data_IF_894862488857
#
_entry.id   IF_894862488857
#
_cell.length_a   1.000
_cell.length_b   1.000
_cell.length_c   1.000
_cell.angle_alpha   90.00
_cell.angle_beta   90.00
_cell.angle_gamma   90.00
#
_symmetry.space_group_name_H-M   'P 1'
#
loop_
_entity.id
_entity.type
_entity.pdbx_description
1 polymer ?
#
# COMPACT_ATOMS: atom_id res chain seq x y z
N UNK A 1 -11.89 38.33 36.05
CA UNK A 1 -12.73 37.93 34.63
C UNK A 1 -12.33 38.21 33.05
N UNK A 2 -11.42 37.06 32.26
CA UNK A 2 -10.39 37.11 31.30
C UNK A 2 -11.67 37.22 30.30
N UNK A 3 -11.60 38.90 29.11
CA UNK A 3 -12.34 39.18 27.87
C UNK A 3 -11.74 37.85 26.74
N UNK A 4 -12.50 37.21 26.41
CA UNK A 4 -12.43 36.33 25.25
C UNK A 4 -12.53 37.22 24.37
N UNK A 5 -11.05 37.25 23.59
CA UNK A 5 -11.11 37.62 22.12
C UNK A 5 -11.59 37.14 21.05
N UNK A 6 -12.44 36.91 21.05
CA UNK A 6 -13.51 36.70 19.58
C UNK A 6 -12.32 36.59 18.37
N UNK A 7 -11.63 35.43 17.90
CA UNK A 7 -11.19 35.67 16.84
C UNK A 7 -12.41 35.90 15.48
N UNK A 8 -12.38 36.97 14.61
CA UNK A 8 -13.21 37.10 14.16
C UNK A 8 -13.10 36.28 13.03
N UNK A 9 -13.42 35.77 12.22
CA UNK A 9 -13.56 34.81 11.29
C UNK A 9 -13.61 35.69 10.48
N UNK A 10 -12.58 35.75 9.73
CA UNK A 10 -12.52 37.02 8.23
C UNK A 10 -13.48 36.36 6.89
N UNK A 11 -14.67 36.75 7.26
CA UNK A 11 -15.42 35.82 5.98
C UNK A 11 -14.78 36.88 4.95
N UNK A 12 -13.85 36.12 4.10
CA UNK A 12 -13.66 36.38 2.02
C UNK A 12 -15.35 36.42 1.69
N UNK A 13 -15.09 37.79 1.18
CA UNK A 13 -16.15 38.14 0.17
C UNK A 13 -16.40 36.73 -0.58
N UNK A 14 -17.85 36.57 -0.68
CA UNK A 14 -18.47 35.64 -1.70
C UNK A 14 -18.07 35.61 -3.27
N UNK A 15 -17.71 37.24 -4.21
CA UNK A 15 -16.96 36.66 -4.75
C UNK A 15 -15.74 35.94 -4.85
N UNK A 16 -14.63 35.84 -3.66
CA UNK A 16 -13.49 35.09 -3.51
C UNK A 16 -13.56 33.65 -3.36
N UNK A 17 -14.43 33.60 -2.89
CA UNK A 17 -15.04 32.01 -2.61
C UNK A 17 -15.78 31.36 -4.04
N UNK A 18 -16.16 32.04 -4.31
CA UNK A 18 -16.46 31.19 -5.94
C UNK A 18 -15.33 31.51 -6.90
N UNK A 19 -14.18 32.40 -6.80
CA UNK A 19 -13.39 31.99 -8.00
C UNK A 19 -12.01 30.99 -7.25
N UNK A 20 -12.41 30.91 -5.88
CA UNK A 20 -11.34 29.66 -5.23
C UNK A 20 -11.95 28.28 -5.87
N UNK A 21 -13.50 28.36 -5.60
CA UNK A 21 -14.21 27.01 -6.11
C UNK A 21 -14.33 26.79 -7.66
N UNK A 22 -13.93 27.89 -8.41
CA UNK A 22 -13.83 27.76 -10.20
C UNK A 22 -12.51 27.57 -10.52
N UNK A 23 -11.60 27.88 -9.71
CA UNK A 23 -10.13 27.39 -9.93
C UNK A 23 -10.01 25.96 -9.39
N UNK A 24 -10.43 25.31 -8.13
CA UNK A 24 -10.65 23.85 -7.69
C UNK A 24 -11.10 23.37 -8.87
N UNK A 25 -11.89 23.69 -9.20
CA UNK A 25 -13.08 23.04 -10.20
C UNK A 25 -11.76 22.70 -12.00
N UNK A 26 -11.76 23.71 -12.25
CA UNK A 26 -10.94 24.07 -13.05
C UNK A 26 -9.66 22.98 -12.85
N UNK A 27 -8.47 22.86 -11.96
CA UNK A 27 -7.77 22.13 -11.71
C UNK A 27 -7.93 20.49 -11.80
N UNK A 28 -9.03 20.56 -10.81
CA UNK A 28 -9.77 18.89 -11.18
C UNK A 28 -10.25 18.64 -12.33
N UNK A 29 -10.71 19.45 -13.09
CA UNK A 29 -11.13 19.01 -14.70
C UNK A 29 -9.29 18.96 -15.45
N UNK A 30 -8.52 18.99 -15.38
CA UNK A 30 -7.13 19.25 -15.59
C UNK A 30 -6.37 18.05 -15.19
N UNK A 31 -7.31 17.34 -13.95
CA UNK A 31 -6.62 15.83 -13.94
C UNK A 31 -6.53 14.96 -14.74
N UNK A 32 -7.61 15.13 -15.85
CA UNK A 32 -8.31 13.85 -16.88
C UNK A 32 -7.34 14.11 -17.93
N UNK A 33 -7.61 12.89 -18.72
CA UNK A 33 -6.73 13.06 -19.99
C UNK A 33 -7.41 13.99 -20.99
N UNK A 34 -6.70 14.37 -22.17
CA UNK A 34 -7.22 15.72 -22.87
C UNK A 34 -8.80 15.26 -23.60
N UNK A 35 -8.70 13.97 -23.90
CA UNK A 35 -9.84 13.49 -24.37
C UNK A 35 -11.15 13.35 -23.88
N UNK A 36 -10.80 13.13 -22.47
CA UNK A 36 -11.91 12.44 -21.22
C UNK A 36 -12.73 14.20 -20.69
N UNK A 37 -11.91 15.53 -21.01
CA UNK A 37 -12.49 16.51 -20.19
C UNK A 37 -13.63 17.07 -20.69
N UNK A 38 -14.25 16.69 -22.31
CA UNK A 38 -14.99 17.02 -23.00
C UNK A 38 -16.80 16.66 -22.20
N UNK A 39 -16.47 14.90 -22.33
CA UNK A 39 -17.24 13.84 -21.66
C UNK A 39 -17.79 14.54 -20.18
N UNK A 40 -16.22 14.65 -19.47
CA UNK A 40 -16.79 15.58 -17.85
C UNK A 40 -17.44 17.01 -17.59
N UNK A 41 -17.15 17.55 -18.51
CA UNK A 41 -17.73 18.91 -19.07
C UNK A 41 -18.99 18.71 -19.03
N UNK A 42 -19.36 18.14 -19.67
CA UNK A 42 -20.77 17.46 -20.39
C UNK A 42 -21.32 17.27 -19.23
N UNK A 43 -21.12 16.47 -18.47
CA UNK A 43 -21.76 15.77 -17.04
C UNK A 43 -21.84 16.58 -15.94
N UNK A 44 -21.59 18.23 -15.86
CA UNK A 44 -21.77 18.62 -15.01
C UNK A 44 -23.10 19.34 -15.36
N UNK A 45 -23.65 19.79 -14.21
CA UNK A 45 -24.78 20.84 -13.80
C UNK A 45 -24.63 21.94 -15.02
N UNK A 46 -25.59 22.24 -15.84
CA UNK A 46 -25.61 23.54 -17.02
C UNK A 46 -24.83 25.31 -16.36
N UNK A 47 -25.28 25.09 -15.22
CA UNK A 47 -24.98 26.58 -14.45
C UNK A 47 -23.46 26.43 -14.19
N UNK A 48 -22.81 25.38 -13.77
CA UNK A 48 -21.45 25.32 -13.29
C UNK A 48 -20.26 24.97 -14.12
N UNK A 49 -20.96 24.22 -15.70
CA UNK A 49 -20.46 24.13 -16.71
C UNK A 49 -20.19 25.68 -17.36
N UNK A 50 -21.64 26.30 -17.21
CA UNK A 50 -21.21 27.63 -17.89
C UNK A 50 -20.32 28.45 -16.84
N UNK A 51 -20.83 28.64 -16.18
CA UNK A 51 -19.81 29.58 -14.74
C UNK A 51 -17.98 29.14 -14.71
N UNK A 52 -17.56 28.12 -15.00
CA UNK A 52 -16.39 27.39 -15.37
C UNK A 52 -15.63 27.73 -16.53
N UNK A 53 -16.88 27.50 -17.50
CA UNK A 53 -15.98 28.15 -18.67
C UNK A 53 -15.81 29.60 -19.24
N UNK A 54 -16.78 30.65 -18.79
CA UNK A 54 -16.76 31.86 -18.58
C UNK A 54 -15.61 32.33 -17.65
N UNK A 55 -14.82 31.44 -16.85
CA UNK A 55 -13.87 31.70 -15.65
C UNK A 55 -12.99 30.88 -16.67
N UNK A 56 -12.56 30.16 -17.07
CA UNK A 56 -11.66 29.62 -18.30
C UNK A 56 -10.98 31.15 -19.54
N UNK A 57 -12.16 30.83 -19.92
CA UNK A 57 -12.47 32.35 -20.85
C UNK A 57 -11.52 33.59 -20.53
N UNK A 58 -12.24 34.10 -19.08
CA UNK A 58 -11.72 35.29 -18.65
C UNK A 58 -10.10 34.91 -18.17
N UNK A 59 -9.48 33.83 -17.27
CA UNK A 59 -8.27 33.40 -17.26
C UNK A 59 -7.52 33.45 -18.16
N UNK A 60 -7.95 32.85 -19.33
CA UNK A 60 -7.20 32.68 -20.68
C UNK A 60 -6.81 34.37 -21.24
N UNK A 61 -8.19 35.09 -21.44
CA UNK A 61 -7.98 36.39 -21.94
C UNK A 61 -6.84 37.75 -20.81
N UNK A 62 -6.63 37.02 -19.41
CA UNK A 62 -5.94 37.77 -18.56
C UNK A 62 -4.31 37.58 -18.73
N UNK A 63 -4.54 35.89 -19.35
CA UNK A 63 -2.97 35.63 -19.21
C UNK A 63 -2.47 35.97 -20.77
N UNK A 64 -3.16 36.27 -21.66
CA UNK A 64 -3.08 36.56 -23.30
C UNK A 64 -2.87 38.03 -22.93
N UNK A 65 -3.44 38.79 -22.48
CA UNK A 65 -3.35 40.27 -21.92
C UNK A 65 -1.63 40.42 -21.40
N UNK A 66 -1.48 40.04 -20.35
CA UNK A 66 -0.11 39.81 -19.53
C UNK A 66 0.72 39.52 -20.17
N UNK A 67 0.61 39.01 -21.67
CA UNK A 67 1.52 38.21 -22.53
C UNK A 67 1.92 39.19 -23.71
N UNK A 68 0.82 39.91 -23.74
CA UNK A 68 0.78 41.27 -24.26
C UNK A 68 1.76 42.54 -24.07
N UNK A 69 1.22 42.76 -22.87
CA UNK A 69 2.19 43.52 -21.79
C UNK A 69 3.67 43.29 -21.34
N UNK A 70 3.89 41.78 -21.76
CA UNK A 70 5.37 41.42 -21.20
C UNK A 70 5.82 41.35 -22.38
N UNK A 71 6.34 42.54 -22.80
CA UNK A 71 7.63 41.95 -23.60
C UNK A 71 8.73 40.43 -23.67
N UNK A 72 9.14 39.91 -24.78
CA UNK A 72 9.72 38.88 -25.11
C UNK A 72 10.96 38.66 -24.36
N UNK A 73 11.13 38.91 -23.07
CA UNK A 73 12.44 38.23 -22.06
C UNK A 73 11.43 38.03 -20.87
N UNK A 74 11.68 36.85 -20.53
CA UNK A 74 11.98 36.30 -19.19
C UNK A 74 11.40 34.74 -19.38
N UNK A 75 11.97 33.82 -20.06
CA UNK A 75 11.61 32.62 -19.53
C UNK A 75 12.29 32.05 -18.28
N UNK A 76 12.07 31.78 -17.61
CA UNK A 76 12.11 30.76 -16.75
C UNK A 76 11.02 30.69 -15.70
N UNK A 77 10.06 29.17 -15.42
CA UNK A 77 9.18 28.91 -14.63
C UNK A 77 10.11 27.77 -13.57
N UNK A 78 9.86 28.55 -12.36
CA UNK A 78 10.23 28.49 -11.18
C UNK A 78 9.61 27.35 -10.42
N UNK A 79 9.09 26.46 -10.82
CA UNK A 79 7.82 25.50 -10.12
C UNK A 79 8.12 23.41 -9.88
N UNK A 80 9.14 23.46 -10.82
CA UNK A 80 10.05 21.98 -10.31
C UNK A 80 10.95 21.50 -9.31
N UNK A 81 11.51 22.33 -8.41
CA UNK A 81 12.42 22.06 -7.66
C UNK A 81 12.06 21.70 -5.62
N UNK A 82 10.55 22.17 -5.54
CA UNK A 82 10.36 21.62 -4.23
C UNK A 82 9.51 20.59 -3.66
N UNK A 83 9.59 19.66 -4.94
CA UNK A 83 8.29 18.32 -4.00
C UNK A 83 9.12 16.70 -4.25
N UNK A 84 10.80 17.02 -4.68
CA UNK A 84 11.28 15.61 -4.70
C UNK A 84 12.58 15.54 -3.55
N UNK A 85 12.26 15.98 -2.67
CA UNK A 85 13.64 16.10 -1.28
C UNK A 85 12.87 15.20 0.13
N UNK A 86 11.27 15.50 0.24
CA UNK A 86 10.85 15.28 1.38
C UNK A 86 9.97 13.55 1.24
N UNK A 87 10.77 12.96 0.98
CA UNK A 87 10.05 11.26 0.59
C UNK A 87 11.17 10.33 1.17
N UNK A 88 12.59 10.33 1.90
CA UNK A 88 13.62 9.63 2.12
C UNK A 88 13.75 9.56 3.84
N UNK A 89 12.89 10.32 4.41
CA UNK A 89 12.97 9.16 5.73
C UNK A 89 11.68 9.48 6.64
N UNK A 90 10.85 8.41 6.56
CA UNK A 90 9.73 8.39 7.50
C UNK A 90 10.24 6.58 8.38
N UNK A 91 10.48 6.51 9.64
CA UNK A 91 10.38 5.51 10.17
C UNK A 91 9.60 4.94 9.98
N UNK A 92 9.32 3.30 9.25
CA UNK A 92 8.72 2.64 9.01
C UNK A 92 7.86 1.80 10.40
N UNK A 93 6.82 2.54 10.79
CA UNK A 93 6.08 2.12 11.83
C UNK A 93 5.03 0.43 11.05
N UNK A 94 4.97 -0.15 11.63
CA UNK A 94 4.16 -1.60 10.97
C UNK A 94 2.72 -1.25 10.86
N UNK A 95 2.06 -1.21 9.78
CA UNK A 95 0.42 -1.12 10.18
C UNK A 95 0.53 -2.46 10.33
N UNK A 96 0.31 -3.74 11.25
CA UNK A 96 0.52 -4.59 11.61
C UNK A 96 -1.27 -4.69 12.48
N UNK A 97 -2.57 -4.06 11.47
CA UNK A 97 -3.35 -3.87 12.57
C UNK A 97 -4.81 -3.95 11.23
N UNK A 98 -4.91 -5.49 10.68
CA UNK A 98 -6.16 -5.81 10.63
C UNK A 98 -6.56 -7.27 10.44
N UNK A 99 -5.49 -8.10 10.15
CA UNK A 99 -5.65 -9.90 10.35
C UNK A 99 -4.91 -10.46 11.49
N UNK A 100 -4.56 -9.86 12.10
CA UNK A 100 -4.37 -10.06 13.93
C UNK A 100 -6.23 -10.56 14.55
N UNK A 101 -6.75 -10.87 13.20
CA UNK A 101 -8.27 -11.57 14.36
C UNK A 101 -7.01 -13.37 15.11
N UNK A 102 -7.23 -13.23 16.23
CA UNK A 102 -6.57 -14.29 17.30
C UNK A 102 -6.63 -15.47 15.76
N UNK A 103 -5.38 -16.52 16.50
CA UNK A 103 -4.16 -16.40 17.21
C UNK A 103 -3.76 -17.63 16.70
N UNK A 104 -2.57 -17.23 15.50
CA UNK A 104 -1.47 -18.08 15.13
C UNK A 104 -2.04 -19.39 14.85
N UNK A 105 -2.78 -19.93 14.85
CA UNK A 105 -3.23 -21.32 15.08
C UNK A 105 -4.02 -21.08 12.96
N UNK A 106 -3.99 -22.02 12.34
CA UNK A 106 -4.79 -22.26 11.29
C UNK A 106 -4.63 -23.67 10.95
N UNK A 107 -6.55 -23.65 10.61
CA UNK A 107 -6.79 -24.97 9.92
C UNK A 107 -6.30 -25.39 8.49
N UNK A 108 -5.70 -26.02 8.42
CA UNK A 108 -5.72 -26.68 6.60
C UNK A 108 -5.93 -28.00 6.82
N UNK A 109 -6.33 -28.02 5.11
CA UNK A 109 -6.08 -29.62 4.78
C UNK A 109 -5.28 -30.61 5.66
N UNK A 110 -5.86 -31.49 6.33
CA UNK A 110 -4.98 -32.54 6.95
C UNK A 110 -4.52 -32.07 8.47
N UNK A 111 -5.16 -30.70 9.11
CA UNK A 111 -4.63 -30.53 10.29
C UNK A 111 -4.81 -29.29 10.65
N UNK A 112 -4.09 -28.67 12.08
CA UNK A 112 -4.37 -27.27 12.45
C UNK A 112 -1.86 -27.24 12.45
N UNK A 113 -2.00 -25.60 12.21
CA UNK A 113 -0.72 -25.70 12.59
C UNK A 113 -0.64 -24.51 12.78
N UNK A 114 0.81 -23.93 13.63
CA UNK A 114 1.12 -22.85 14.27
C UNK A 114 2.05 -21.95 13.04
N UNK A 115 1.45 -20.80 13.05
CA UNK A 115 2.25 -20.02 12.17
C UNK A 115 2.53 -18.78 12.47
N UNK A 116 3.39 -17.73 12.82
CA UNK A 116 4.23 -16.82 13.05
C UNK A 116 4.89 -15.44 12.40
N UNK A 117 4.98 -14.60 12.17
CA UNK A 117 6.41 -14.08 11.54
C UNK A 117 7.34 -13.88 12.73
N UNK A 118 8.08 -14.65 12.25
CA UNK A 118 9.29 -14.86 13.53
C UNK A 118 10.02 -13.53 13.38
N UNK A 119 10.47 -12.72 12.17
CA UNK A 119 11.38 -11.97 11.98
C UNK A 119 10.81 -11.00 10.34
N UNK A 120 10.69 -9.45 10.75
CA UNK A 120 10.36 -8.62 9.28
C UNK A 120 10.36 -9.66 8.45
N UNK A 121 8.97 -9.60 7.88
CA UNK A 121 9.00 -10.21 6.07
C UNK A 121 9.32 -12.03 6.18
N UNK A 122 9.37 -12.95 7.27
CA UNK A 122 9.88 -13.91 7.32
C UNK A 122 8.73 -14.97 8.19
N UNK A 123 8.08 -15.41 7.57
CA UNK A 123 6.88 -16.65 8.65
C UNK A 123 7.74 -17.93 8.66
N UNK A 124 7.56 -18.34 9.78
CA UNK A 124 8.03 -20.11 10.36
C UNK A 124 6.31 -20.35 10.68
N UNK A 125 6.15 -21.43 10.11
CA UNK A 125 5.26 -22.28 9.99
C UNK A 125 5.48 -23.80 10.71
N UNK A 126 4.71 -24.46 11.73
CA UNK A 126 5.06 -25.88 12.58
C UNK A 126 4.73 -27.20 11.65
N UNK A 127 4.74 -27.98 11.75
CA UNK A 127 3.84 -29.18 11.26
C UNK A 127 2.57 -29.09 11.36
N UNK A 128 1.48 -29.92 10.61
CA UNK A 128 -0.01 -29.98 11.05
C UNK A 128 -0.07 -31.02 11.91
N UNK A 129 -1.05 -30.56 12.86
CA UNK A 129 -1.72 -31.72 13.91
C UNK A 129 -2.65 -32.13 14.14
N UNK A 130 -3.27 -32.94 14.89
CA UNK A 130 -4.74 -33.12 14.72
C UNK A 130 -5.80 -32.32 15.76
N UNK A 131 -5.09 -31.76 16.49
CA UNK A 131 -6.12 -31.01 17.50
C UNK A 131 -5.12 -29.55 17.34
N UNK A 132 -6.10 -28.35 17.50
CA UNK A 132 -5.80 -26.99 17.69
C UNK A 132 -4.95 -26.81 18.97
N UNK A 133 -5.36 -27.43 20.11
CA UNK A 133 -4.49 -26.90 21.38
C UNK A 133 -2.92 -27.97 20.68
N UNK A 134 -2.91 -28.39 20.38
CA UNK A 134 -1.45 -28.60 20.10
C UNK A 134 -1.22 -28.01 19.21
N UNK A 135 -1.49 -27.44 18.28
CA UNK A 135 -0.94 -26.09 17.25
C UNK A 135 -0.86 -24.93 17.87
N UNK A 136 -1.48 -24.49 19.68
CA UNK A 136 -1.46 -23.43 20.25
C UNK A 136 -0.06 -23.49 21.11
N UNK A 137 -0.13 -25.14 21.77
CA UNK A 137 1.17 -25.35 22.63
C UNK A 137 2.25 -25.32 21.00
N UNK A 138 2.45 -25.19 19.94
CA UNK A 138 3.26 -24.77 18.99
C UNK A 138 3.52 -23.14 18.64
N UNK A 139 2.38 -22.42 19.12
CA UNK A 139 2.27 -21.48 18.66
C UNK A 139 3.33 -20.82 19.65
N UNK A 140 3.44 -21.19 21.06
CA UNK A 140 3.75 -20.15 22.07
C UNK A 140 5.00 -20.84 22.40
N UNK A 141 5.43 -21.75 21.19
CA UNK A 141 7.43 -22.73 21.36
C UNK A 141 7.88 -21.04 20.04
N UNK A 142 7.10 -20.86 19.15
CA UNK A 142 7.15 -20.24 18.54
C UNK A 142 7.27 -18.24 19.10
N UNK A 143 6.33 -18.54 19.61
CA UNK A 143 6.27 -16.49 20.27
C UNK A 143 7.81 -16.45 21.00
N UNK A 144 8.04 -17.69 21.74
CA UNK A 144 9.42 -17.65 22.59
C UNK A 144 10.99 -17.40 21.74
N UNK A 145 10.74 -18.57 20.69
CA UNK A 145 11.66 -18.02 19.77
C UNK A 145 11.83 -16.70 18.99
N UNK A 146 10.88 -16.23 19.04
CA UNK A 146 10.72 -14.80 18.29
C UNK A 146 11.50 -13.84 19.64
N UNK A 147 10.52 -13.88 20.64
CA UNK A 147 11.11 -12.94 21.76
C UNK A 147 12.99 -13.11 21.66
N UNK A 148 13.34 -15.06 21.82
CA UNK A 148 14.88 -15.00 21.63
C UNK A 148 15.38 -13.93 20.63
N UNK A 149 14.97 -14.18 19.72
CA UNK A 149 15.50 -13.57 18.42
C UNK A 149 15.73 -12.20 18.19
N UNK A 150 14.54 -11.58 18.85
CA UNK A 150 14.55 -10.01 19.34
C UNK A 150 15.50 -9.85 20.13
N UNK A 151 15.62 -10.25 21.55
CA UNK A 151 16.81 -9.71 22.38
C UNK A 151 17.84 -10.12 21.84
N UNK A 152 18.39 -11.41 21.19
CA UNK A 152 19.73 -11.27 20.85
C UNK A 152 20.26 -10.43 19.31
N UNK A 153 18.89 -9.66 19.05
CA UNK A 153 19.73 -8.92 17.67
C UNK A 153 19.73 -7.24 18.05
N UNK A 154 21.36 -7.24 17.50
CA UNK A 154 21.80 -6.23 17.57
C UNK A 154 21.80 -5.46 17.02
N UNK A 155 21.78 -5.92 15.34
CA UNK A 155 21.32 -5.40 13.90
C UNK A 155 19.95 -5.95 13.05
N UNK A 156 19.87 -5.02 12.45
CA UNK A 156 18.56 -5.53 11.42
C UNK A 156 18.63 -6.40 10.76
N UNK A 157 20.04 -7.19 10.71
CA UNK A 157 20.53 -7.84 10.11
C UNK A 157 20.32 -9.52 10.82
N UNK A 158 19.31 -10.44 10.66
CA UNK A 158 19.11 -11.65 10.58
C UNK A 158 19.47 -12.70 10.22
N UNK A 159 20.76 -13.19 11.31
CA UNK A 159 21.74 -14.39 10.40
C UNK A 159 20.75 -15.61 10.44
N UNK A 160 21.22 -16.58 9.95
CA UNK A 160 20.52 -18.18 10.05
C UNK A 160 20.81 -19.23 11.35
N UNK A 161 22.08 -18.57 11.84
CA UNK A 161 22.23 -19.18 13.06
C UNK A 161 21.68 -19.25 14.34
N UNK A 162 21.81 -17.31 14.41
CA UNK A 162 20.70 -16.90 15.16
C UNK A 162 19.36 -17.00 15.57
N UNK A 163 18.65 -17.45 14.43
CA UNK A 163 17.25 -17.83 14.34
C UNK A 163 17.35 -18.97 14.34
N UNK A 164 18.19 -20.62 14.05
CA UNK A 164 17.66 -21.81 14.19
C UNK A 164 17.91 -22.03 15.50
N UNK A 165 19.02 -21.10 16.35
CA UNK A 165 19.29 -21.32 17.73
C UNK A 165 18.40 -20.68 18.83
N UNK A 166 17.81 -19.91 18.11
CA UNK A 166 16.68 -19.22 18.84
C UNK A 166 15.33 -20.33 18.92
N UNK A 167 15.07 -21.06 17.76
CA UNK A 167 14.22 -21.91 17.35
C UNK A 167 14.97 -23.41 18.47
N UNK A 168 15.91 -23.64 18.75
CA UNK A 168 16.21 -24.53 19.48
C UNK A 168 15.98 -23.91 20.97
N UNK A 169 16.45 -23.65 21.51
CA UNK A 169 16.31 -22.48 22.68
C UNK A 169 15.03 -22.54 23.48
N UNK A 170 13.99 -22.27 22.13
CA UNK A 170 12.10 -22.47 22.63
C UNK A 170 11.93 -23.63 22.33
N UNK A 171 12.18 -24.59 21.87
CA UNK A 171 11.65 -26.11 21.98
C UNK A 171 12.66 -26.71 22.95
N UNK A 172 13.99 -26.68 23.55
CA UNK A 172 14.39 -26.81 24.66
C UNK A 172 13.74 -26.36 25.76
N UNK A 173 13.43 -25.56 26.03
CA UNK A 173 12.34 -24.65 27.30
C UNK A 173 11.04 -25.47 26.94
N UNK A 174 10.39 -25.85 26.42
CA UNK A 174 9.19 -26.58 26.18
C UNK A 174 9.34 -27.86 26.14
N UNK A 175 10.36 -28.73 26.76
CA UNK A 175 11.26 -30.39 26.49
C UNK A 175 10.70 -30.60 24.86
N UNK A 176 10.74 -29.85 24.19
CA UNK A 176 10.68 -30.52 22.79
C UNK A 176 12.10 -30.37 22.22
N UNK A 177 12.36 -31.61 21.05
CA UNK A 177 13.27 -31.19 20.07
C UNK A 177 12.61 -30.58 18.73
N UNK A 178 13.91 -29.84 18.07
CA UNK A 178 13.52 -29.23 16.85
C UNK A 178 12.80 -30.13 15.56
N UNK A 179 12.84 -30.95 15.85
CA UNK A 179 11.77 -31.97 15.07
C UNK A 179 10.79 -32.49 15.42
N UNK A 180 10.08 -32.05 16.59
CA UNK A 180 8.53 -32.33 16.86
C UNK A 180 7.92 -30.73 16.54
N UNK A 181 8.53 -29.64 16.39
CA UNK A 181 7.96 -28.58 15.61
C UNK A 181 8.27 -28.59 14.39
N UNK A 182 9.26 -29.42 13.38
CA UNK A 182 9.10 -29.59 11.98
C UNK A 182 9.22 -28.36 11.23
N UNK A 183 10.17 -27.30 11.67
CA UNK A 183 9.59 -25.93 11.35
C UNK A 183 9.78 -25.82 9.53
N UNK A 184 8.75 -24.94 9.02
CA UNK A 184 8.71 -24.61 7.60
C UNK A 184 8.71 -23.21 7.51
N UNK A 185 9.70 -22.51 6.45
CA UNK A 185 10.14 -21.40 6.21
C UNK A 185 8.93 -20.34 5.57
N UNK A 186 8.71 -19.50 5.60
CA UNK A 186 8.28 -18.82 3.87
C UNK A 186 8.76 -17.24 3.79
N UNK A 187 9.22 -16.94 2.79
CA UNK A 187 9.60 -15.07 3.23
C UNK A 187 8.09 -14.51 2.54
N UNK A 188 8.39 -13.22 2.74
CA UNK A 188 7.01 -12.38 2.73
C UNK A 188 7.39 -11.62 2.63
N UNK A 189 7.32 -10.90 1.16
CA UNK A 189 7.39 -9.29 1.02
C UNK A 189 6.19 -8.36 0.60
N UNK A 190 5.56 -7.48 1.43
CA UNK A 190 4.66 -6.35 1.26
C UNK A 190 5.04 -5.20 0.13
N UNK A 191 4.24 -6.25 -1.46
CA UNK A 191 4.31 -5.65 -2.66
C UNK A 191 3.16 -4.74 -2.72
N UNK A 192 2.67 -4.47 -2.31
CA UNK A 192 1.40 -3.61 -2.34
C UNK A 192 1.49 -2.26 -3.68
N UNK A 193 2.74 -1.84 -3.48
CA UNK A 193 2.67 -0.72 -4.07
C UNK A 193 3.44 -1.10 -5.61
N UNK A 194 4.12 -2.47 -5.72
CA UNK A 194 4.13 -1.94 -6.89
C UNK A 194 3.90 -3.63 -7.95
N UNK A 195 2.95 -4.35 -7.30
CA UNK A 195 2.16 -5.41 -7.48
C UNK A 195 0.51 -5.24 -7.47
N UNK A 196 0.46 -4.62 -6.14
CA UNK A 196 -1.20 -4.47 -5.80
C UNK A 196 -1.77 -5.60 -4.68
N UNK A 197 -0.17 -6.43 -4.03
CA UNK A 197 -0.41 -7.86 -3.27
C UNK A 197 0.85 -7.87 -2.97
N UNK A 198 0.82 -8.57 -1.58
CA UNK A 198 1.54 -9.01 -1.08
C UNK A 198 2.51 -10.44 -1.69
N UNK A 199 3.48 -10.73 -1.52
CA UNK A 199 4.44 -11.95 -2.42
C UNK A 199 4.48 -12.85 -1.13
N UNK A 200 4.60 -14.68 -1.48
CA UNK A 200 5.36 -15.11 -0.66
C UNK A 200 6.42 -16.18 -1.28
N UNK A 201 7.00 -16.21 -1.21
CA UNK A 201 7.97 -17.73 -1.02
C UNK A 201 7.36 -19.22 -1.16
N UNK A 202 7.76 -20.10 -1.85
CA UNK A 202 7.18 -21.43 -1.39
C UNK A 202 7.90 -21.69 -0.11
N UNK A 203 7.32 -22.13 1.08
CA UNK A 203 7.71 -22.97 2.27
C UNK A 203 8.95 -24.17 1.55
N UNK A 204 9.86 -23.54 2.45
CA UNK A 204 10.95 -24.68 2.49
C UNK A 204 11.11 -25.23 4.16
N UNK A 205 11.72 -26.31 3.98
CA UNK A 205 12.22 -26.68 5.66
C UNK A 205 13.65 -26.24 5.87
N UNK A 206 14.34 -26.09 4.66
CA UNK A 206 15.73 -24.90 4.69
C UNK A 206 15.63 -23.95 4.99
N UNK A 207 15.83 -23.19 6.35
CA UNK A 207 16.35 -21.60 7.02
C UNK A 207 16.84 -21.22 5.94
N UNK A 208 18.32 -21.31 5.33
CA UNK A 208 18.81 -20.34 4.69
C UNK A 208 18.45 -20.48 3.05
N UNK A 209 17.74 -21.21 2.57
CA UNK A 209 17.58 -21.12 1.26
C UNK A 209 16.08 -20.15 1.56
N UNK A 210 15.32 -19.92 2.49
CA UNK A 210 13.90 -19.13 2.72
C UNK A 210 14.54 -17.57 3.43
N UNK A 211 16.03 -17.60 4.05
CA UNK A 211 16.47 -16.89 4.15
C UNK A 211 16.61 -15.98 2.87
N UNK A 212 17.55 -16.62 1.96
CA UNK A 212 18.09 -15.99 0.67
C UNK A 212 16.68 -15.96 -0.08
N UNK A 213 15.87 -16.28 -0.23
CA UNK A 213 14.29 -15.50 -0.97
C UNK A 213 14.30 -14.57 -0.30
N UNK A 214 14.24 -14.18 1.21
CA UNK A 214 13.87 -13.03 1.52
C UNK A 214 14.86 -11.91 1.06
N UNK A 215 16.07 -12.04 1.27
CA UNK A 215 17.05 -11.05 0.90
C UNK A 215 16.77 -10.91 -0.67
N UNK A 216 16.61 -11.67 -1.57
CA UNK A 216 16.55 -11.11 -2.98
C UNK A 216 15.20 -10.63 -2.93
N UNK A 217 13.79 -11.55 -2.68
CA UNK A 217 13.08 -10.41 -2.53
C UNK A 217 12.72 -8.87 -2.37
N UNK A 218 13.26 -8.81 -0.91
CA UNK A 218 13.84 -7.28 -0.44
C UNK A 218 14.61 -6.16 -1.53
N UNK A 219 15.49 -6.64 -1.64
CA UNK A 219 16.38 -6.16 -2.95
C UNK A 219 15.69 -5.74 -3.96
N UNK A 220 15.35 -6.91 -4.59
CA UNK A 220 14.51 -6.57 -5.79
C UNK A 220 13.49 -5.37 -5.18
N UNK A 221 12.52 -5.51 -4.28
CA UNK A 221 11.70 -4.52 -4.29
C UNK A 221 12.28 -3.29 -3.73
N UNK A 222 13.76 -2.84 -3.52
CA UNK A 222 13.89 -1.44 -2.64
C UNK A 222 14.64 -1.09 -4.82
N UNK A 223 15.07 -2.42 -5.37
CA UNK A 223 15.51 -1.61 -6.61
C UNK A 223 14.10 -1.12 -7.84
N UNK A 224 13.05 -1.52 -7.49
CA UNK A 224 11.70 -1.24 -8.01
C UNK A 224 10.79 -2.37 -9.26
N UNK A 225 10.61 -2.02 -10.00
CA UNK A 225 9.82 -3.73 -10.47
C UNK A 225 10.43 -4.22 -11.49
N UNK A 226 11.14 -3.74 -12.13
CA UNK A 226 11.76 -4.63 -13.11
C UNK A 226 13.14 -5.52 -12.25
N UNK A 227 13.64 -5.00 -11.20
CA UNK A 227 14.43 -6.07 -10.54
C UNK A 227 13.25 -7.00 -9.18
N UNK A 228 12.51 -6.41 -9.50
CA UNK A 228 11.41 -6.90 -8.18
C UNK A 228 10.67 -8.24 -8.97
N UNK A 229 10.84 -7.89 -10.53
CA UNK A 229 10.06 -9.21 -11.30
C UNK A 229 11.14 -10.38 -11.64
N UNK A 230 12.13 -10.19 -11.64
CA UNK A 230 13.72 -11.13 -11.59
C UNK A 230 13.37 -11.92 -10.52
N UNK A 231 13.56 -11.03 -9.38
CA UNK A 231 13.82 -11.78 -8.28
C UNK A 231 12.25 -12.65 -7.93
N UNK A 232 11.24 -12.46 -7.97
CA UNK A 232 10.25 -13.40 -7.86
C UNK A 232 10.38 -14.23 -9.10
N UNK A 233 10.38 -14.00 -10.33
CA UNK A 233 10.58 -15.35 -11.55
C UNK A 233 11.56 -16.20 -10.73
N UNK A 234 12.59 -15.67 -10.01
CA UNK A 234 13.61 -16.37 -9.33
C UNK A 234 13.01 -17.19 -7.93
N UNK A 235 12.23 -16.86 -7.23
CA UNK A 235 11.71 -17.47 -6.19
C UNK A 235 10.88 -18.34 -6.56
N UNK A 236 9.46 -17.75 -8.08
CA UNK A 236 8.93 -18.82 -8.17
C UNK A 236 9.54 -20.24 -9.09
N UNK A 237 10.72 -20.31 -9.62
CA UNK A 237 11.63 -21.53 -10.44
C UNK A 237 12.31 -21.70 -9.22
N UNK A 238 12.55 -21.27 -8.14
CA UNK A 238 13.20 -22.02 -7.21
C UNK A 238 13.06 -23.65 -6.75
N UNK A 239 13.85 -24.35 -6.80
CA UNK A 239 13.39 -25.86 -6.02
C UNK A 239 13.64 -25.55 -4.68
N UNK A 240 13.22 -25.70 -3.84
CA UNK A 240 12.93 -25.95 -2.21
C UNK A 240 12.47 -27.28 -1.77
N UNK A 241 13.71 -27.59 -0.55
CA UNK A 241 13.55 -28.33 0.29
C UNK A 241 12.01 -28.61 0.93
N UNK A 242 11.76 -29.89 0.78
CA UNK A 242 10.24 -30.03 1.54
C UNK A 242 10.02 -31.14 2.22
N UNK A 243 9.20 -31.33 3.51
CA UNK A 243 8.65 -32.10 3.62
C UNK A 243 8.63 -33.02 3.24
N UNK A 244 9.37 -34.96 3.28
CA UNK A 244 8.56 -36.16 2.93
C UNK A 244 7.35 -36.22 3.32
N UNK A 245 6.56 -36.20 2.30
CA UNK A 245 5.11 -36.84 2.20
C UNK A 245 4.19 -35.81 3.56
N UNK A 246 2.74 -35.80 3.11
CA UNK A 246 1.59 -35.24 3.57
C UNK A 246 1.48 -33.68 4.50
N UNK A 247 2.45 -32.86 3.71
CA UNK A 247 2.24 -31.24 4.35
C UNK A 247 0.76 -30.73 2.99
N UNK A 248 -0.50 -31.13 3.55
CA UNK A 248 -1.33 -30.71 2.72
C UNK A 248 -1.55 -29.41 2.73
N UNK A 249 -1.68 -28.55 1.62
CA UNK A 249 -2.13 -27.17 1.35
C UNK A 249 -1.90 -26.58 -0.35
N UNK A 250 -2.88 -25.65 -0.49
CA UNK A 250 -2.15 -24.83 -1.65
C UNK A 250 -1.11 -24.23 -1.81
N UNK A 251 -0.08 -24.82 -1.22
CA UNK A 251 1.50 -23.69 -2.01
C UNK A 251 2.01 -24.78 -2.97
N UNK A 252 2.20 -24.17 -4.11
CA UNK A 252 2.25 -24.71 -5.06
C UNK A 252 3.85 -25.84 -4.84
N UNK A 253 3.41 -27.05 -5.73
CA UNK A 253 4.22 -28.22 -5.08
C UNK A 253 4.99 -28.80 -5.94
N UNK A 254 5.13 -27.82 -7.18
CA UNK A 254 6.33 -27.80 -8.26
C UNK A 254 6.96 -26.61 -8.42
N UNK A 255 8.04 -25.93 -8.70
CA UNK A 255 8.53 -25.11 -9.74
C UNK A 255 7.81 -24.65 -10.58
N UNK A 256 7.48 -23.65 -10.97
CA UNK A 256 6.81 -23.10 -12.10
C UNK A 256 7.82 -23.02 -13.20
N UNK A 257 7.17 -23.70 -14.32
CA UNK A 257 8.12 -23.57 -15.38
C UNK A 257 8.49 -21.61 -15.44
N UNK A 258 9.39 -21.60 -16.31
CA UNK A 258 9.65 -20.09 -16.73
C UNK A 258 8.42 -19.31 -17.80
N UNK A 259 8.03 -19.98 -18.78
CA UNK A 259 6.90 -19.31 -19.51
C UNK A 259 5.50 -19.36 -18.27
N UNK A 260 5.66 -19.98 -17.83
CA UNK A 260 4.11 -19.60 -16.16
C UNK A 260 4.42 -19.07 -15.68
N UNK A 261 5.81 -18.90 -14.85
CA UNK A 261 5.98 -18.11 -14.04
C UNK A 261 5.85 -16.27 -14.87
N UNK A 262 6.70 -16.34 -15.77
CA UNK A 262 6.24 -15.09 -16.39
C UNK A 262 5.12 -14.26 -16.38
N UNK A 263 4.51 -15.42 -17.14
CA UNK A 263 2.98 -14.91 -17.28
C UNK A 263 2.25 -14.54 -16.74
N UNK A 264 2.12 -15.25 -15.16
CA UNK A 264 1.55 -15.28 -14.00
C UNK A 264 2.18 -13.97 -13.52
N UNK A 265 3.35 -14.04 -13.10
CA UNK A 265 3.97 -12.32 -12.66
C UNK A 265 3.74 -11.25 -13.31
N UNK A 266 3.67 -11.01 -14.38
CA UNK A 266 3.37 -10.25 -15.40
C UNK A 266 1.99 -9.90 -15.35
N UNK A 267 0.96 -10.85 -15.27
CA UNK A 267 -0.52 -10.83 -15.02
C UNK A 267 -0.85 -9.98 -14.11
N UNK A 268 0.03 -10.58 -12.81
CA UNK A 268 -0.06 -9.31 -11.60
C UNK A 268 -0.02 -8.13 -11.72
N UNK A 269 1.02 -7.66 -12.58
CA UNK A 269 1.52 -6.24 -12.72
C UNK A 269 0.29 -5.50 -13.52
N UNK A 270 0.22 -6.21 -14.64
CA UNK A 270 -1.20 -5.89 -15.33
C UNK A 270 -2.38 -5.26 -14.55
N UNK A 271 -2.97 -6.10 -13.84
CA UNK A 271 -3.89 -6.18 -12.78
C UNK A 271 -3.71 -5.51 -11.99
N UNK A 272 -2.84 -5.04 -11.53
CA UNK A 272 -2.19 -4.19 -10.65
C UNK A 272 -2.41 -2.28 -11.23
N UNK A 273 -1.83 -2.12 -12.00
CA UNK A 273 -1.88 -0.85 -13.36
C UNK A 273 -3.44 -0.55 -13.63
N UNK A 274 -4.05 -1.82 -14.16
CA UNK A 274 -5.51 -1.93 -14.66
C UNK A 274 -6.42 -0.87 -13.42
N UNK A 275 -5.91 -1.53 -11.53
CA UNK A 275 -6.91 -1.16 -10.86
C UNK A 275 -6.27 0.35 -10.25
N UNK A 276 -4.80 0.63 -10.12
CA UNK A 276 -4.13 1.63 -10.23
C UNK A 276 -5.13 2.55 -11.00
N UNK A 277 -4.84 2.43 -12.12
CA UNK A 277 -5.58 3.55 -13.36
C UNK A 277 -7.37 4.11 -12.66
N UNK A 278 -7.95 2.84 -12.99
CA UNK A 278 -9.60 2.88 -12.19
C UNK A 278 -9.58 3.91 -10.88
N UNK A 279 -8.04 3.10 -9.85
CA UNK A 279 -8.64 3.67 -8.52
C UNK A 279 -8.33 5.35 -8.81
N UNK A 280 -7.50 5.63 -9.53
CA UNK A 280 -7.29 7.07 -9.62
C UNK A 280 -8.01 7.87 -10.24
N UNK A 281 -8.58 7.10 -11.33
CA UNK A 281 -9.55 7.82 -12.06
C UNK A 281 -11.21 8.11 -11.13
N UNK A 282 -11.52 7.27 -10.19
CA UNK A 282 -12.35 7.02 -9.87
C UNK A 282 -11.91 7.84 -8.29
N UNK A 283 -11.07 8.51 -8.24
CA UNK A 283 -10.79 9.83 -7.37
C UNK A 283 -10.81 11.00 -7.64
N UNK A 284 -10.41 10.77 -8.65
CA UNK A 284 -10.38 12.57 -10.01
C UNK A 284 -11.57 12.74 -9.82
N UNK A 285 -12.83 11.82 -10.40
CA UNK A 285 -14.18 11.81 -10.47
C UNK A 285 -14.92 11.97 -8.99
N UNK A 286 -14.48 11.83 -8.10
CA UNK A 286 -14.95 12.12 -6.86
C UNK A 286 -14.24 13.49 -6.37
N UNK A 287 -13.30 13.83 -6.48
CA UNK A 287 -12.97 15.05 -5.84
C UNK A 287 -13.68 16.22 -6.97
N UNK A 288 -13.75 16.09 -8.32
CA UNK A 288 -14.25 16.85 -9.62
C UNK A 288 -15.76 16.84 -9.41
N UNK A 289 -16.56 15.90 -8.46
CA UNK A 289 -17.93 15.99 -8.37
C UNK A 289 -18.33 16.86 -6.98
N UNK A 290 -17.14 16.85 -5.53
CA UNK A 290 -17.02 17.49 -4.61
C UNK A 290 -16.77 19.12 -4.87
N UNK A 291 -15.80 19.44 -5.91
CA UNK A 291 -15.61 20.54 -6.73
C UNK A 291 -16.73 21.28 -7.35
N UNK A 292 -17.46 20.51 -8.14
CA UNK A 292 -18.91 20.95 -8.81
C UNK A 292 -19.79 21.47 -7.55
N UNK A 293 -19.94 20.57 -6.62
CA UNK A 293 -21.18 20.66 -5.78
C UNK A 293 -20.74 21.95 -4.69
N UNK A 294 -19.32 22.31 -4.66
CA UNK A 294 -19.38 23.57 -3.98
C UNK A 294 -19.53 24.79 -4.97
N UNK A 295 -19.22 24.53 -6.22
CA UNK A 295 -19.23 25.64 -7.27
C UNK A 295 -21.28 26.23 -7.06
N UNK A 296 -21.91 24.84 -6.88
CA UNK A 296 -23.22 25.04 -7.42
C UNK A 296 -23.76 25.80 -6.08
N UNK A 297 -22.75 25.54 -4.49
CA UNK A 297 -23.74 25.81 -3.59
C UNK A 297 -23.48 27.48 -3.59
N UNK A 298 -22.37 28.22 -4.00
CA UNK A 298 -21.67 29.22 -3.86
C UNK A 298 -22.52 29.97 -5.01
N UNK A 299 -22.94 29.50 -5.90
CA UNK A 299 -23.89 29.93 -6.85
C UNK A 299 -25.44 30.18 -6.45
N UNK A 300 -25.80 29.27 -6.11
CA UNK A 300 -27.01 29.08 -5.44
C UNK A 300 -27.69 30.44 -3.98
N UNK A 301 -26.34 30.42 -3.27
CA UNK A 301 -26.14 31.52 -2.23
C UNK A 301 -26.57 30.64 -0.91
N UNK A 302 -26.84 31.49 0.40
CA UNK A 302 -26.91 30.40 1.67
C UNK A 302 -28.69 30.69 1.23
N UNK A 303 -29.34 29.47 1.59
CA UNK A 303 -30.62 28.72 1.51
C UNK A 303 -31.38 30.09 2.11
N UNK A 304 -32.68 29.90 2.29
CA UNK A 304 -33.21 30.90 2.87
C UNK A 304 -33.22 30.63 4.54
N UNK A 305 -32.67 31.14 5.52
CA UNK A 305 -32.64 31.09 6.63
C UNK A 305 -33.96 30.79 7.47
N UNK A 306 -34.40 29.73 8.01
CA UNK A 306 -35.54 29.33 8.28
C UNK A 306 -35.45 29.98 9.69
N UNK A 307 -36.35 31.30 9.63
CA UNK A 307 -36.53 32.16 10.67
C UNK A 307 -36.95 30.63 11.84
N UNK A 308 -36.12 31.00 12.68
CA UNK A 308 -36.55 30.45 13.89
C UNK A 308 -37.81 31.44 14.24
N UNK A 309 -39.27 31.17 13.97
CA UNK A 309 -40.23 31.41 14.67
C UNK A 309 -40.16 31.63 16.52
N UNK A 310 -39.53 32.50 16.93
CA UNK A 310 -40.09 32.91 18.42
C UNK A 310 -41.17 32.67 18.73
#
# INVERSE_FOLDING_TARGET
RPWRSGRACVHAPRRDRALRALERLRRAVAEFPREARREVLEAMAPTTRRALLAFMERSQALVARARLDAGPESGQSPRKAFKAKERLARPWRPRTARSERQGGVYRKQGGWLAKLCLVPHFYVSSRCFQNPQQAASMLKVLCRARDLTQAGATSSIYRSELLKQALVDACCQEGLELQDLAPSFTAYVDAKGIVGCAVSSRSSTCLEEALDHRSLLLAGRAKGWSHFREAWLHVLQATVQRRPSRAWGRARSKPLQKAHAEVFVDKARRSFELQRQATAAMVCRKRLAKAAQKVDAVLQGPGPCKKRSL
#
